data_IF_868503689017
#
_entry.id   IF_868503689017
#
_cell.length_a   1.000
_cell.length_b   1.000
_cell.length_c   1.000
_cell.angle_alpha   90.00
_cell.angle_beta   90.00
_cell.angle_gamma   90.00
#
_symmetry.space_group_name_H-M   'P 1'
#
loop_
_entity.id
_entity.type
_entity.pdbx_description
1 polymer ?
#
# COMPACT_ATOMS: atom_id res chain seq x y z
N UNK A 1 -7.28 2.72 -18.48
CA UNK A 1 -6.69 1.45 -18.80
C UNK A 1 -8.08 0.51 -17.77
N UNK A 2 -8.02 -0.88 -18.51
CA UNK A 2 -8.72 -1.65 -17.40
C UNK A 2 -7.73 -2.76 -17.21
N UNK A 3 -8.16 -3.36 -15.68
CA UNK A 3 -7.44 -4.68 -15.28
C UNK A 3 -9.03 -5.43 -15.35
N UNK A 4 -8.94 -6.53 -14.98
CA UNK A 4 -7.89 -7.89 -15.16
C UNK A 4 -7.08 -8.56 -14.27
N UNK A 5 -7.40 -9.47 -13.63
CA UNK A 5 -6.92 -10.71 -13.01
C UNK A 5 -6.14 -11.75 -13.72
N UNK A 6 -5.07 -12.49 -13.21
CA UNK A 6 -4.27 -12.78 -14.04
C UNK A 6 -3.48 -14.00 -12.70
N UNK A 7 -3.51 -15.52 -12.68
CA UNK A 7 -2.97 -16.50 -12.17
C UNK A 7 -2.03 -16.94 -12.51
N UNK A 8 -0.72 -17.41 -11.91
CA UNK A 8 0.15 -18.03 -12.46
C UNK A 8 -0.42 -19.45 -12.41
N UNK A 9 0.44 -20.42 -13.20
CA UNK A 9 -0.30 -21.87 -13.50
C UNK A 9 0.56 -22.68 -12.52
N UNK A 10 1.82 -21.85 -11.88
CA UNK A 10 2.61 -22.56 -11.40
C UNK A 10 2.78 -23.13 -10.05
N UNK A 11 2.18 -21.90 -9.26
CA UNK A 11 2.10 -21.14 -8.03
C UNK A 11 0.46 -20.58 -7.48
N UNK A 12 -0.10 -20.60 -8.19
CA UNK A 12 -1.34 -20.26 -8.05
C UNK A 12 -1.20 -18.35 -7.83
N UNK A 13 -0.05 -17.68 -7.83
CA UNK A 13 -0.20 -16.22 -7.84
C UNK A 13 -1.07 -15.50 -8.42
N UNK A 14 -1.88 -14.67 -8.17
CA UNK A 14 -3.03 -13.68 -8.25
C UNK A 14 -2.43 -12.12 -8.17
N UNK A 15 -2.91 -11.74 -9.91
CA UNK A 15 -1.87 -9.85 -9.86
C UNK A 15 -3.05 -9.63 -10.64
N UNK A 16 -3.24 -8.41 -10.11
CA UNK A 16 -3.97 -7.93 -10.44
C UNK A 16 -3.81 -6.45 -11.07
N UNK A 17 -3.94 -6.35 -12.74
CA UNK A 17 -2.53 -5.65 -13.37
C UNK A 17 -3.06 -5.50 -15.07
N UNK A 18 -2.70 -4.64 -15.79
CA UNK A 18 -2.92 -4.16 -17.86
C UNK A 18 -2.53 -5.60 -18.10
N UNK A 19 -1.25 -6.44 -17.15
CA UNK A 19 -0.75 -7.72 -18.28
C UNK A 19 -0.37 -8.73 -16.97
N UNK A 20 -0.18 -10.09 -17.44
CA UNK A 20 0.49 -10.73 -16.20
C UNK A 20 1.89 -10.16 -16.35
N UNK A 21 2.68 -10.63 -15.57
CA UNK A 21 3.95 -10.51 -14.80
C UNK A 21 4.88 -11.64 -16.23
N UNK A 22 5.95 -11.06 -16.49
CA UNK A 22 6.21 -11.56 -17.45
C UNK A 22 7.64 -12.75 -16.44
N UNK A 23 7.35 -12.47 -15.14
CA UNK A 23 8.36 -13.96 -14.40
C UNK A 23 7.46 -13.46 -12.75
N UNK A 24 6.94 -14.66 -12.56
CA UNK A 24 6.14 -14.95 -11.18
C UNK A 24 6.85 -14.12 -10.26
N UNK A 25 6.40 -13.24 -9.13
CA UNK A 25 6.80 -12.97 -8.25
C UNK A 25 7.10 -13.53 -6.56
N UNK A 26 5.92 -15.12 -6.92
CA UNK A 26 6.21 -15.56 -5.99
C UNK A 26 7.58 -17.60 -5.92
N UNK A 27 7.17 -17.95 -7.31
CA UNK A 27 7.82 -19.00 -7.62
C UNK A 27 8.61 -18.65 -8.86
N UNK A 28 8.97 -17.33 -9.77
CA UNK A 28 9.73 -17.28 -10.96
C UNK A 28 9.84 -17.71 -11.54
N UNK A 29 8.54 -18.61 -12.13
CA UNK A 29 7.98 -19.15 -13.39
C UNK A 29 8.08 -17.58 -14.59
N UNK A 30 8.54 -18.20 -15.70
CA UNK A 30 7.91 -17.09 -16.46
C UNK A 30 7.27 -17.55 -17.85
N UNK A 31 6.77 -16.25 -17.90
CA UNK A 31 5.40 -16.27 -18.91
C UNK A 31 4.43 -17.24 -18.30
N UNK A 32 4.26 -17.53 -17.09
CA UNK A 32 3.05 -18.17 -16.12
C UNK A 32 2.02 -17.72 -15.94
N UNK A 33 1.64 -16.90 -16.40
CA UNK A 33 0.34 -16.01 -16.27
C UNK A 33 -0.89 -16.07 -17.17
N UNK A 34 -2.13 -16.88 -17.08
CA UNK A 34 -3.75 -17.04 -17.48
C UNK A 34 -3.81 -16.41 -16.93
N UNK A 35 -5.35 -15.77 -17.76
CA UNK A 35 -6.91 -14.64 -17.01
C UNK A 35 -7.28 -15.24 -16.17
N UNK A 36 -7.28 -14.51 -15.32
CA UNK A 36 -8.29 -15.14 -14.21
C UNK A 36 -9.92 -14.34 -14.39
N UNK A 37 -10.52 -15.28 -13.50
CA UNK A 37 -11.89 -13.91 -12.86
C UNK A 37 -12.01 -13.86 -11.37
N UNK A 38 -12.64 -13.28 -10.63
CA UNK A 38 -12.87 -12.53 -9.66
C UNK A 38 -13.40 -14.02 -8.67
N UNK A 39 -14.43 -14.89 -9.01
CA UNK A 39 -14.46 -16.04 -8.23
C UNK A 39 -12.96 -16.93 -8.13
N UNK A 40 -12.77 -17.47 -8.75
CA UNK A 40 -11.56 -18.26 -9.57
C UNK A 40 -10.30 -17.61 -8.34
N UNK A 41 -9.81 -16.37 -8.02
CA UNK A 41 -9.10 -15.05 -7.36
C UNK A 41 -9.28 -15.33 -6.51
N UNK A 42 -10.86 -15.14 -5.53
CA UNK A 42 -10.74 -15.16 -4.43
C UNK A 42 -10.95 -16.75 -4.16
N UNK A 43 -11.28 -17.52 -4.50
CA UNK A 43 -10.98 -18.85 -3.78
C UNK A 43 -9.80 -19.54 -3.63
N UNK A 44 -8.70 -18.39 -4.55
CA UNK A 44 -7.15 -18.75 -4.34
C UNK A 44 -6.77 -18.01 -3.57
N UNK A 45 -6.87 -17.06 -3.12
CA UNK A 45 -6.37 -15.71 -2.08
C UNK A 45 -7.10 -16.35 -0.93
N UNK A 46 -7.95 -16.67 -0.22
CA UNK A 46 -8.95 -17.05 1.07
C UNK A 46 -8.93 -15.70 1.69
N UNK A 47 -8.51 -16.01 2.93
CA UNK A 47 -8.86 -15.27 3.95
C UNK A 47 -7.66 -14.75 4.03
N UNK A 48 -7.38 -13.07 4.04
CA UNK A 48 -6.39 -12.17 3.90
C UNK A 48 -6.38 -11.95 5.82
N UNK A 49 -5.19 -11.69 6.13
CA UNK A 49 -4.36 -10.51 7.73
C UNK A 49 -5.32 -9.45 7.38
N UNK A 50 -6.46 -9.18 8.41
CA UNK A 50 -6.87 -7.84 9.01
C UNK A 50 -5.80 -7.38 9.73
N UNK A 51 -5.65 -5.77 9.00
CA UNK A 51 -4.73 -4.87 10.12
C UNK A 51 -5.52 -4.12 11.09
N UNK A 52 -5.69 -4.32 12.15
CA UNK A 52 -6.00 -4.15 13.62
C UNK A 52 -5.48 -3.30 14.30
N UNK A 53 -3.97 -3.32 14.26
CA UNK A 53 -3.78 -2.77 15.38
C UNK A 53 -2.84 -1.22 14.47
N UNK A 54 -2.40 -0.57 15.69
CA UNK A 54 -1.25 0.39 15.30
C UNK A 54 0.18 -0.02 14.87
N UNK A 55 0.19 -0.94 15.36
CA UNK A 55 1.85 -1.69 15.40
C UNK A 55 1.97 -2.32 14.23
N UNK A 56 1.20 -3.32 14.10
CA UNK A 56 1.05 -3.75 12.34
C UNK A 56 0.99 -2.66 11.45
N UNK A 57 0.65 -1.12 11.58
CA UNK A 57 0.62 0.11 10.50
C UNK A 57 2.18 0.15 10.64
N UNK A 58 2.77 0.02 12.27
CA UNK A 58 4.18 0.91 12.21
C UNK A 58 4.99 -0.16 11.34
N UNK A 59 4.74 -1.38 11.42
CA UNK A 59 5.37 -2.79 11.29
C UNK A 59 5.43 -2.79 9.66
N UNK A 60 4.40 -2.46 8.89
CA UNK A 60 3.91 -2.29 7.41
C UNK A 60 4.93 -1.06 6.66
N UNK A 61 5.36 0.37 7.66
CA UNK A 61 5.82 1.20 6.99
C UNK A 61 7.57 1.11 7.38
N UNK A 62 7.98 0.31 8.40
CA UNK A 62 9.07 -0.29 8.39
C UNK A 62 9.68 -1.30 7.53
N UNK A 63 8.96 -1.98 7.08
CA UNK A 63 8.70 -3.00 5.62
C UNK A 63 8.95 -2.01 4.55
N UNK A 64 7.96 -1.07 4.57
CA UNK A 64 8.36 0.05 3.63
C UNK A 64 9.23 0.88 2.97
N UNK A 65 10.13 1.28 4.17
CA UNK A 65 11.13 2.28 4.53
C UNK A 65 12.70 1.17 4.13
N UNK A 66 12.57 -0.23 4.41
CA UNK A 66 13.81 -0.60 4.40
C UNK A 66 14.57 -1.24 3.68
N UNK A 67 15.79 -0.38 3.42
CA UNK A 67 16.75 -0.37 2.11
C UNK A 67 16.30 0.80 1.60
N UNK A 68 15.65 1.71 1.35
CA UNK A 68 15.28 2.99 0.74
C UNK A 68 15.69 4.10 1.10
N UNK A 69 16.03 5.43 0.59
CA UNK A 69 16.36 6.67 0.75
C UNK A 69 15.88 7.44 1.70
N UNK A 70 14.44 7.24 2.41
CA UNK A 70 13.89 7.53 3.29
C UNK A 70 13.81 6.45 4.53
N UNK A 71 13.39 6.80 5.38
CA UNK A 71 13.19 6.57 7.07
C UNK A 71 11.71 6.87 7.44
N UNK A 72 11.41 6.40 8.92
CA UNK A 72 10.54 6.79 9.24
C UNK A 72 10.84 7.89 10.37
N UNK A 73 10.11 9.21 10.63
CA UNK A 73 10.27 9.88 11.70
C UNK A 73 10.98 9.61 12.66
N UNK A 74 12.10 10.04 13.21
CA UNK A 74 12.92 9.51 14.73
C UNK A 74 12.15 10.14 15.95
N UNK A 75 10.95 10.95 15.96
CA UNK A 75 9.89 11.23 16.72
C UNK A 75 8.46 9.82 16.72
N UNK A 76 9.15 8.87 17.88
CA UNK A 76 8.14 7.57 17.78
C UNK A 76 6.52 8.43 18.13
N UNK A 77 6.60 9.45 19.05
CA UNK A 77 5.23 10.00 19.38
C UNK A 77 4.76 10.35 17.99
N UNK A 78 5.12 10.87 16.83
CA UNK A 78 4.66 11.02 16.05
C UNK A 78 3.99 10.09 15.39
N UNK A 79 5.16 9.39 15.16
CA UNK A 79 4.51 7.48 14.45
C UNK A 79 3.47 7.16 14.55
N UNK A 80 4.03 7.39 15.83
CA UNK A 80 2.37 6.12 16.59
C UNK A 80 1.18 7.02 16.83
N UNK A 81 0.81 8.27 16.42
CA UNK A 81 0.14 9.28 16.64
C UNK A 81 -1.03 9.03 15.07
N UNK A 82 0.13 9.05 14.27
CA UNK A 82 -0.20 8.86 12.37
C UNK A 82 -0.31 7.36 12.51
N UNK A 83 0.25 6.46 13.05
CA UNK A 83 -0.49 4.92 13.13
C UNK A 83 -1.72 4.94 13.59
N UNK A 84 -1.95 5.19 15.00
CA UNK A 84 -3.55 5.54 15.49
C UNK A 84 -4.37 6.38 14.37
N UNK A 85 -4.65 7.52 13.69
CA UNK A 85 -4.57 7.81 12.62
C UNK A 85 -4.92 7.37 11.32
N UNK A 86 -4.45 6.55 10.98
CA UNK A 86 -4.30 5.59 9.93
C UNK A 86 -5.37 4.68 10.28
N UNK A 87 -5.40 3.78 11.37
CA UNK A 87 -5.73 2.40 11.65
C UNK A 87 -7.59 3.48 12.18
N UNK A 88 -7.73 4.48 12.32
CA UNK A 88 -9.15 4.69 12.79
C UNK A 88 -9.52 5.22 11.52
N UNK A 89 -8.79 5.86 10.14
CA UNK A 89 -9.67 6.07 8.94
C UNK A 89 -10.13 4.62 8.14
N UNK A 90 -8.81 3.97 8.26
CA UNK A 90 -9.12 2.37 7.92
C UNK A 90 -10.39 1.68 8.29
N UNK A 91 -11.00 1.78 9.99
CA UNK A 91 -12.37 1.24 10.11
C UNK A 91 -13.53 2.28 10.48
N UNK A 92 -13.28 3.64 9.84
CA UNK A 92 -14.43 4.15 9.41
C UNK A 92 -14.78 4.19 8.00
N UNK A 93 -13.61 4.32 6.98
CA UNK A 93 -13.54 4.70 5.31
C UNK A 93 -13.08 3.24 4.90
N UNK A 94 -12.86 2.22 5.54
CA UNK A 94 -12.58 0.74 4.49
C UNK A 94 -11.03 0.95 4.20
N UNK A 95 -10.24 2.43 4.24
CA UNK A 95 -9.20 2.19 3.11
C UNK A 95 -8.35 3.44 4.49
N UNK A 96 -7.03 2.99 4.43
CA UNK A 96 -5.70 3.90 5.07
C UNK A 96 -5.46 5.37 4.89
N UNK A 97 -6.65 6.16 4.69
CA UNK A 97 -6.09 7.40 4.45
C UNK A 97 -5.38 8.22 5.52
N UNK A 98 -4.13 8.98 4.98
CA UNK A 98 -3.74 10.05 5.56
C UNK A 98 -4.34 10.70 6.51
N UNK A 99 -3.90 10.63 8.01
CA UNK A 99 -4.77 11.38 9.06
C UNK A 99 -4.73 12.93 8.82
N UNK A 100 -3.89 13.70 8.27
CA UNK A 100 -3.08 14.83 7.97
C UNK A 100 -3.69 15.10 7.08
N UNK A 101 -4.87 14.79 5.91
CA UNK A 101 -5.48 15.23 4.91
C UNK A 101 -7.24 14.62 5.04
N UNK A 102 -8.07 15.51 4.58
CA UNK A 102 -9.85 15.47 4.53
C UNK A 102 -9.99 14.70 3.43
N UNK A 103 -10.51 13.77 3.33
CA UNK A 103 -11.28 13.32 2.16
C UNK A 103 -12.37 13.86 1.17
N UNK A 104 -12.48 14.11 0.25
CA UNK A 104 -13.37 15.23 -0.74
C UNK A 104 -14.29 13.86 -0.91
N UNK A 105 -14.64 12.54 -0.81
CA UNK A 105 -16.15 12.21 -1.01
C UNK A 105 -15.62 11.38 -2.64
N UNK A 106 -14.77 12.25 -3.64
CA UNK A 106 -14.59 11.82 -4.58
C UNK A 106 -13.15 10.79 -4.46
N UNK A 107 -13.58 9.27 -5.08
CA UNK A 107 -12.59 8.38 -4.70
C UNK A 107 -11.51 7.89 -5.89
N UNK A 108 -11.75 8.66 -6.41
CA UNK A 108 -10.02 9.04 -7.47
C UNK A 108 -9.43 10.05 -6.85
N UNK A 109 -9.88 11.08 -6.44
CA UNK A 109 -9.29 11.33 -5.53
C UNK A 109 -8.43 11.43 -4.46
N UNK A 110 -9.30 10.52 -3.53
CA UNK A 110 -8.93 10.49 -1.99
C UNK A 110 -7.99 9.21 -2.40
N UNK A 111 -8.14 8.09 -3.27
CA UNK A 111 -7.06 7.04 -3.52
C UNK A 111 -5.64 6.94 -3.92
N UNK A 112 -5.36 8.94 -3.72
CA UNK A 112 -4.26 9.76 -3.72
C UNK A 112 -3.50 9.77 -2.08
N UNK A 113 -4.69 9.54 -0.96
CA UNK A 113 -4.24 9.80 0.30
C UNK A 113 -3.85 8.58 1.09
N UNK A 114 -4.48 7.40 0.45
CA UNK A 114 -3.96 6.00 0.98
C UNK A 114 -2.53 5.94 1.50
N UNK A 115 -2.32 5.24 2.59
CA UNK A 115 -1.03 5.69 3.19
C UNK A 115 -0.07 3.86 2.99
N UNK A 116 1.45 3.94 2.84
CA UNK A 116 2.45 4.81 2.20
C UNK A 116 1.31 5.70 0.71
N UNK A 117 0.95 7.01 0.86
CA UNK A 117 0.80 7.82 -0.24
C UNK A 117 2.15 8.16 -1.36
N UNK A 118 1.77 8.39 -2.72
CA UNK A 118 2.45 8.93 -3.47
C UNK A 118 3.65 10.40 -2.96
N UNK A 119 4.13 9.93 -1.92
CA UNK A 119 4.44 11.05 -1.20
C UNK A 119 6.33 11.72 -1.96
N UNK A 120 6.75 10.91 -2.26
CA UNK A 120 7.71 11.22 -3.59
C UNK A 120 7.55 12.59 -4.62
N UNK A 121 6.42 12.74 -4.88
CA UNK A 121 5.64 13.43 -6.04
C UNK A 121 5.40 15.24 -5.02
N UNK A 122 5.24 14.37 -3.74
CA UNK A 122 4.86 16.04 -3.25
C UNK A 122 5.77 16.94 -3.30
N UNK A 123 5.67 18.23 -3.05
CA UNK A 123 6.51 19.24 -3.06
C UNK A 123 6.93 19.66 -1.80
N UNK A 124 6.63 19.21 -0.66
CA UNK A 124 6.55 19.44 0.25
C UNK A 124 8.35 18.41 0.80
N UNK A 125 8.37 17.16 -0.13
CA UNK A 125 9.40 16.21 0.15
C UNK A 125 10.40 16.53 -0.82
N UNK A 126 10.05 17.09 -1.94
CA UNK A 126 11.25 17.29 -2.48
C UNK A 126 11.90 18.66 -2.02
N UNK A 127 11.28 19.38 -1.79
CA UNK A 127 11.96 20.57 -1.43
C UNK A 127 12.79 20.42 0.50
N UNK A 128 11.63 19.87 1.38
CA UNK A 128 11.88 20.09 2.68
C UNK A 128 12.20 18.59 3.12
N UNK A 129 12.52 17.54 2.10
CA UNK A 129 12.55 15.55 2.98
C UNK A 129 11.67 15.30 3.26
N UNK A 130 10.32 15.70 3.67
CA UNK A 130 9.92 15.12 4.47
C UNK A 130 8.25 15.11 3.64
N UNK A 131 7.20 14.02 3.94
CA UNK A 131 6.03 13.90 3.71
C UNK A 131 5.02 15.15 4.51
N UNK A 132 4.02 15.30 3.90
CA UNK A 132 2.61 16.22 4.43
C UNK A 132 2.87 16.31 5.74
N UNK A 133 2.99 14.74 6.25
CA UNK A 133 2.97 14.52 7.52
C UNK A 133 4.01 14.45 8.36
N UNK A 134 5.08 14.74 8.12
CA UNK A 134 6.21 14.71 8.41
C UNK A 134 6.68 12.69 8.91
N UNK A 135 6.10 11.96 8.55
CA UNK A 135 6.25 10.51 8.69
C UNK A 135 7.24 9.83 7.58
N UNK A 136 7.30 10.19 6.66
CA UNK A 136 8.23 9.59 5.29
C UNK A 136 9.31 11.07 5.49
N UNK A 137 10.52 10.74 6.23
CA UNK A 137 11.46 11.80 5.80
C UNK A 137 13.01 10.93 4.56
N UNK A 138 13.46 11.82 4.47
CA UNK A 138 15.05 11.34 3.85
C UNK A 138 15.81 11.16 4.51
N UNK A 139 16.79 10.18 4.55
CA UNK A 139 17.50 9.67 5.75
C UNK A 139 18.75 10.75 5.72
#
# INVERSE_FOLDING_TARGET
>A
MRKHLWRCHVCNDIHLGIKGPEVCPTCGARNAFARSDMNEALTIIGEGEDVTSKEQIIDIWEEFTRGKEYTLNKDMHVVETLASGVLENQKNHGLRFCPCRITTGDLEKDLKLVCPCNFPAQKTYKEEGECWCSLFVKR
#
